data_IF_668578576701
#
_entry.id   IF_668578576701
#
_cell.length_a   1.000
_cell.length_b   1.000
_cell.length_c   1.000
_cell.angle_alpha   90.00
_cell.angle_beta   90.00
_cell.angle_gamma   90.00
#
_symmetry.space_group_name_H-M   'P 1'
#
loop_
_entity.id
_entity.type
_entity.pdbx_description
1 polymer ?
#
# COMPACT_ATOMS: atom_id res chain seq x y z
N UNK A 1 -30.26 -29.37 12.90
CA UNK A 1 -30.08 -29.15 14.83
C UNK A 1 -31.84 -29.21 14.76
N UNK A 2 -32.69 -29.24 15.63
CA UNK A 2 -34.13 -29.40 15.87
C UNK A 2 -34.04 -27.94 16.90
N UNK A 3 -34.94 -27.13 16.22
CA UNK A 3 -35.51 -26.25 16.66
C UNK A 3 -36.89 -25.92 17.95
N UNK A 4 -36.82 -25.28 18.72
CA UNK A 4 -38.07 -25.30 19.61
C UNK A 4 -38.56 -23.90 19.35
N UNK A 5 -40.09 -24.11 19.29
CA UNK A 5 -40.85 -22.57 19.33
C UNK A 5 -39.96 -21.68 20.85
N UNK A 6 -40.09 -21.04 20.27
CA UNK A 6 -39.54 -19.81 21.46
C UNK A 6 -38.06 -19.92 21.15
N UNK A 7 -37.35 -20.58 20.17
CA UNK A 7 -35.97 -20.38 20.13
C UNK A 7 -35.23 -18.94 19.33
N UNK A 8 -34.27 -18.66 19.95
CA UNK A 8 -33.76 -17.43 19.28
C UNK A 8 -32.87 -17.77 18.29
N UNK A 9 -32.82 -17.37 17.12
CA UNK A 9 -31.84 -17.86 15.94
C UNK A 9 -31.83 -16.57 14.87
N UNK A 10 -30.85 -16.20 13.82
CA UNK A 10 -30.64 -15.56 12.80
C UNK A 10 -30.92 -16.26 12.36
N UNK A 11 -31.72 -15.25 10.97
CA UNK A 11 -31.73 -15.76 9.31
C UNK A 11 -31.41 -14.65 8.29
N UNK A 12 -31.49 -14.97 7.33
CA UNK A 12 -30.70 -14.10 6.37
C UNK A 12 -31.72 -12.93 5.83
N UNK A 13 -31.66 -11.83 5.43
CA UNK A 13 -31.99 -10.71 4.89
C UNK A 13 -31.29 -9.93 4.32
N UNK A 14 -32.07 -9.52 3.01
CA UNK A 14 -31.27 -9.11 1.70
C UNK A 14 -30.41 -7.63 2.32
N UNK A 15 -31.10 -7.14 3.34
CA UNK A 15 -30.70 -5.17 3.58
C UNK A 15 -29.84 -5.40 4.82
N UNK A 16 -29.68 -5.87 5.91
CA UNK A 16 -28.82 -6.29 6.62
C UNK A 16 -28.24 -7.90 6.76
N UNK A 17 -27.89 -7.85 5.88
CA UNK A 17 -27.08 -10.03 6.12
C UNK A 17 -28.00 -10.78 6.79
N UNK A 18 -28.16 -10.34 8.15
CA UNK A 18 -28.55 -11.23 9.35
C UNK A 18 -29.03 -10.69 9.98
N UNK A 19 -30.91 -10.49 10.17
CA UNK A 19 -31.75 -10.49 11.03
C UNK A 19 -31.65 -11.43 12.05
N UNK A 20 -32.00 -10.82 13.37
CA UNK A 20 -32.81 -11.28 14.36
C UNK A 20 -33.98 -11.70 14.36
N UNK A 21 -33.90 -13.15 14.87
CA UNK A 21 -35.88 -13.80 14.56
C UNK A 21 -35.69 -14.39 15.72
N UNK A 22 -37.17 -15.32 15.76
CA UNK A 22 -37.76 -16.07 16.91
C UNK A 22 -38.34 -16.70 16.44
N UNK A 23 -38.04 -18.33 16.49
CA UNK A 23 -38.52 -19.91 16.08
C UNK A 23 -40.45 -19.52 16.78
N UNK A 24 -41.37 -19.82 15.79
CA UNK A 24 -42.98 -19.52 15.81
C UNK A 24 -43.38 -20.88 15.77
N UNK A 25 -42.78 -21.11 14.64
CA UNK A 25 -43.55 -23.05 14.07
C UNK A 25 -42.35 -23.51 13.67
N UNK A 26 -42.31 -24.66 13.83
CA UNK A 26 -41.65 -26.05 13.27
C UNK A 26 -42.59 -27.39 12.85
N UNK A 27 -42.59 -27.08 11.38
CA UNK A 27 -42.99 -28.33 10.28
C UNK A 27 -41.65 -28.93 9.99
N UNK A 28 -42.24 -30.33 9.38
CA UNK A 28 -41.29 -31.51 9.08
C UNK A 28 -40.36 -31.37 8.23
N UNK A 29 -39.94 -29.96 7.24
CA UNK A 29 -39.04 -29.12 6.27
C UNK A 29 -38.79 -28.06 6.66
N UNK A 30 -39.55 -27.09 7.26
CA UNK A 30 -39.66 -25.79 6.92
C UNK A 30 -39.57 -25.61 8.81
N UNK A 31 -39.15 -24.06 8.98
CA UNK A 31 -39.20 -23.52 10.33
C UNK A 31 -39.78 -21.98 9.98
N UNK A 32 -40.76 -21.85 11.02
CA UNK A 32 -41.55 -20.21 10.35
C UNK A 32 -41.18 -19.82 11.78
N UNK A 33 -40.37 -18.43 11.19
CA UNK A 33 -39.38 -17.05 12.34
C UNK A 33 -40.13 -15.98 12.10
N UNK A 34 -40.25 -15.48 13.06
CA UNK A 34 -40.76 -13.51 13.30
C UNK A 34 -39.47 -12.92 13.51
N UNK A 35 -39.06 -12.16 12.53
CA UNK A 35 -37.86 -11.31 13.18
C UNK A 35 -38.32 -10.02 14.02
N UNK A 36 -37.32 -9.15 14.84
CA UNK A 36 -37.74 -8.45 15.31
C UNK A 36 -38.45 -6.95 14.71
N UNK A 37 -38.06 -7.11 13.66
CA UNK A 37 -39.21 -5.95 13.08
C UNK A 37 -40.85 -6.74 12.37
N UNK A 38 -41.12 -7.79 13.14
CA UNK A 38 -41.82 -8.25 13.36
C UNK A 38 -42.43 -9.27 11.56
N UNK A 39 -41.65 -8.86 10.82
CA UNK A 39 -41.69 -10.27 9.35
C UNK A 39 -41.91 -11.53 9.52
N UNK A 40 -42.87 -12.06 8.90
CA UNK A 40 -42.91 -13.91 9.56
C UNK A 40 -42.01 -14.31 7.69
N UNK A 41 -40.85 -14.93 8.31
CA UNK A 41 -40.59 -15.58 7.29
C UNK A 41 -40.96 -17.50 7.56
N UNK A 42 -40.47 -17.81 6.19
CA UNK A 42 -40.52 -19.73 6.28
C UNK A 42 -39.38 -20.11 5.47
N UNK A 43 -38.34 -20.79 5.99
CA UNK A 43 -37.14 -21.26 5.94
C UNK A 43 -36.90 -22.67 6.04
N UNK A 44 -35.92 -23.03 5.74
CA UNK A 44 -35.32 -24.29 5.97
C UNK A 44 -34.33 -24.56 7.27
N UNK A 45 -34.57 -25.31 8.32
CA UNK A 45 -34.19 -25.41 9.60
C UNK A 45 -32.14 -25.08 9.16
N UNK A 46 -31.88 -25.63 8.11
CA UNK A 46 -30.03 -25.55 7.66
C UNK A 46 -29.66 -24.23 7.41
N UNK A 47 -30.83 -22.88 6.93
CA UNK A 47 -30.57 -21.63 7.01
C UNK A 47 -30.62 -20.55 8.24
N UNK A 48 -30.70 -21.44 9.12
CA UNK A 48 -30.86 -20.68 10.53
C UNK A 48 -29.79 -21.06 11.10
N UNK A 49 -29.38 -20.33 12.05
CA UNK A 49 -28.30 -20.16 12.43
C UNK A 49 -28.54 -19.78 14.53
N UNK A 50 -28.02 -20.21 15.42
CA UNK A 50 -28.38 -19.64 17.01
C UNK A 50 -27.87 -18.89 17.28
N UNK A 51 -28.61 -17.93 17.70
CA UNK A 51 -28.56 -16.43 18.41
C UNK A 51 -28.39 -16.80 19.68
N UNK A 52 -28.24 -15.85 21.01
CA UNK A 52 -27.64 -16.35 22.28
C UNK A 52 -28.92 -14.97 22.67
N UNK A 53 -29.76 -15.23 23.36
CA UNK A 53 -31.23 -14.12 23.81
C UNK A 53 -29.94 -13.12 24.82
N UNK A 54 -29.50 -13.86 25.49
CA UNK A 54 -28.98 -13.39 26.67
C UNK A 54 -27.17 -12.55 26.66
N UNK A 55 -26.92 -12.19 25.34
CA UNK A 55 -25.94 -11.90 24.62
C UNK A 55 -25.61 -10.49 25.29
N UNK A 56 -24.60 -9.69 25.75
CA UNK A 56 -24.30 -9.00 26.60
C UNK A 56 -24.23 -7.73 25.19
N UNK A 57 -25.07 -6.70 25.73
CA UNK A 57 -25.69 -5.04 25.09
C UNK A 57 -24.14 -4.68 24.10
N UNK A 58 -23.50 -4.61 25.47
CA UNK A 58 -21.92 -3.96 24.72
C UNK A 58 -20.88 -5.09 23.48
N UNK A 59 -21.10 -6.06 23.76
CA UNK A 59 -20.56 -7.06 23.35
C UNK A 59 -19.92 -7.69 24.17
N UNK A 60 -18.92 -8.70 23.41
CA UNK A 60 -17.35 -9.13 24.13
C UNK A 60 -16.26 -8.75 23.56
N UNK A 61 -15.23 -8.74 24.54
CA UNK A 61 -13.61 -8.38 23.80
C UNK A 61 -13.18 -8.98 23.36
N UNK A 62 -13.02 -10.30 23.93
CA UNK A 62 -12.98 -11.42 23.07
C UNK A 62 -14.41 -12.49 22.28
N UNK A 63 -14.08 -13.04 21.12
CA UNK A 63 -14.72 -13.15 20.33
C UNK A 63 -14.78 -14.92 20.91
N UNK A 64 -13.93 -15.66 20.99
CA UNK A 64 -14.05 -16.97 21.61
C UNK A 64 -15.16 -17.09 23.09
N UNK A 65 -15.07 -16.48 23.47
CA UNK A 65 -16.44 -16.21 24.66
C UNK A 65 -17.64 -16.20 24.26
N UNK A 66 -18.24 -15.95 23.07
CA UNK A 66 -19.59 -16.12 22.29
C UNK A 66 -19.28 -17.55 22.46
N UNK A 67 -21.18 -17.68 23.06
CA UNK A 67 -22.06 -18.61 23.34
C UNK A 67 -21.90 -19.58 22.40
N UNK A 68 -22.30 -18.84 21.16
CA UNK A 68 -22.38 -19.29 19.40
C UNK A 68 -20.98 -18.48 18.17
N UNK A 69 -20.13 -19.26 18.30
CA UNK A 69 -19.26 -18.47 17.42
C UNK A 69 -19.75 -18.63 15.46
N UNK A 70 -20.57 -17.80 14.89
CA UNK A 70 -21.40 -18.40 14.32
C UNK A 70 -21.24 -16.75 13.36
N UNK A 71 -21.24 -16.50 11.74
CA UNK A 71 -21.06 -15.21 11.00
C UNK A 71 -22.30 -14.37 11.62
N UNK A 72 -23.51 -14.51 12.09
CA UNK A 72 -24.24 -13.51 12.56
C UNK A 72 -23.60 -12.94 13.47
N UNK A 73 -23.73 -13.99 14.65
CA UNK A 73 -22.95 -13.66 15.89
C UNK A 73 -21.62 -12.80 16.38
N UNK A 74 -20.48 -13.22 15.22
CA UNK A 74 -19.45 -12.48 15.26
C UNK A 74 -19.61 -10.95 14.40
N UNK A 75 -20.71 -10.81 13.80
CA UNK A 75 -20.84 -9.35 13.24
C UNK A 75 -21.99 -8.47 13.80
N UNK A 76 -22.84 -9.20 14.78
CA UNK A 76 -23.39 -8.61 15.70
C UNK A 76 -22.26 -7.78 17.20
N UNK A 77 -21.50 -9.01 17.34
CA UNK A 77 -20.88 -8.38 18.32
C UNK A 77 -19.76 -7.34 18.04
N UNK A 78 -19.40 -7.69 16.53
CA UNK A 78 -18.34 -6.12 15.92
C UNK A 78 -18.93 -4.48 15.48
N UNK A 79 -20.17 -5.07 15.52
CA UNK A 79 -21.10 -3.61 15.31
C UNK A 79 -22.04 -3.13 16.54
N UNK A 80 -21.55 -4.05 17.81
CA UNK A 80 -22.67 -3.15 18.87
C UNK A 80 -20.93 -2.67 19.86
N UNK A 81 -19.84 -3.12 19.39
CA UNK A 81 -18.71 -2.51 19.87
C UNK A 81 -18.21 -1.29 19.09
N UNK A 82 -18.39 -1.99 17.71
CA UNK A 82 -18.12 0.15 17.09
C UNK A 82 -19.08 0.40 17.24
N UNK A 83 -20.19 0.55 17.59
CA UNK A 83 -21.42 1.46 17.28
C UNK A 83 -20.84 2.21 19.20
N UNK A 84 -19.99 1.87 20.18
CA UNK A 84 -19.62 2.45 21.31
C UNK A 84 -18.15 3.08 21.11
N UNK A 85 -17.06 2.67 19.62
CA UNK A 85 -15.97 3.47 19.18
C UNK A 85 -15.10 2.05 20.25
N UNK A 86 -15.26 1.10 20.14
CA UNK A 86 -14.80 -0.38 20.48
C UNK A 86 -13.81 -1.00 19.78
N UNK A 87 -13.23 -0.27 18.55
CA UNK A 87 -12.43 -0.83 17.39
C UNK A 87 -12.20 -1.99 17.19
N UNK A 88 -11.45 -2.50 18.55
CA UNK A 88 -10.25 -3.29 18.56
C UNK A 88 -11.92 -4.23 19.33
N UNK A 89 -11.28 -5.83 18.89
CA UNK A 89 -11.66 -7.21 19.36
C UNK A 89 -11.01 -8.19 18.88
N UNK A 90 -10.85 -9.46 20.08
CA UNK A 90 -10.01 -10.19 20.25
C UNK A 90 -10.63 -11.54 19.70
N UNK A 91 -10.17 -12.36 18.66
CA UNK A 91 -10.42 -13.59 18.66
C UNK A 91 -9.24 -14.68 19.07
N UNK A 92 -9.11 -14.47 20.29
CA UNK A 92 -7.76 -15.31 21.03
C UNK A 92 -6.59 -14.41 20.34
N UNK A 93 -5.50 -14.85 20.20
CA UNK A 93 -4.44 -14.14 19.68
C UNK A 93 -4.30 -13.45 18.92
N UNK A 94 -5.83 -13.19 18.42
CA UNK A 94 -5.78 -12.61 16.49
C UNK A 94 -6.71 -11.11 17.34
N UNK A 95 -6.17 -10.29 16.63
CA UNK A 95 -6.87 -8.84 16.65
C UNK A 95 -7.59 -8.16 15.89
N UNK A 96 -8.67 -8.20 15.79
CA UNK A 96 -9.62 -7.52 14.71
C UNK A 96 -9.37 -5.80 15.04
N UNK A 97 -9.17 -5.49 13.74
CA UNK A 97 -9.26 -3.94 13.94
C UNK A 97 -10.64 -3.38 12.91
N UNK A 98 -11.69 -2.60 13.66
CA UNK A 98 -12.40 -1.83 12.34
C UNK A 98 -12.45 -0.61 12.35
N UNK A 99 -12.17 -0.22 11.00
CA UNK A 99 -11.32 1.26 10.82
C UNK A 99 -13.14 1.96 11.13
N UNK A 100 -12.51 2.92 12.00
CA UNK A 100 -13.55 3.70 12.27
C UNK A 100 -14.19 5.37 11.49
N UNK A 101 -13.36 5.28 10.34
CA UNK A 101 -13.01 6.45 9.36
C UNK A 101 -13.14 8.12 9.99
N UNK A 102 -13.03 7.74 11.41
CA UNK A 102 -12.42 9.38 12.31
C UNK A 102 -11.45 9.09 13.16
N UNK A 103 -10.99 10.01 13.06
CA UNK A 103 -9.88 10.04 14.32
C UNK A 103 -10.07 10.14 16.07
N UNK A 104 -9.33 9.32 16.99
CA UNK A 104 -9.45 8.61 18.05
C UNK A 104 -8.58 8.80 19.04
N UNK A 105 -7.59 9.84 18.95
CA UNK A 105 -6.30 10.32 19.30
C UNK A 105 -6.21 10.05 20.72
N UNK A 106 -7.07 9.84 21.60
CA UNK A 106 -7.08 9.49 23.20
C UNK A 106 -7.07 7.90 23.05
N UNK A 107 -6.86 6.91 22.30
CA UNK A 107 -6.61 5.85 22.06
C UNK A 107 -5.02 5.72 21.64
N UNK A 108 -4.44 6.81 21.28
CA UNK A 108 -3.23 6.42 20.58
C UNK A 108 -1.74 7.11 21.23
N UNK A 109 -2.57 8.57 22.36
CA UNK A 109 -1.34 9.08 23.24
C UNK A 109 -0.20 8.11 24.00
N UNK A 110 0.48 9.01 24.37
CA UNK A 110 1.47 8.45 25.71
C UNK A 110 1.49 8.04 26.70
N UNK A 111 -0.12 8.28 27.12
CA UNK A 111 -0.59 7.76 28.19
C UNK A 111 -0.88 6.55 28.20
N UNK A 112 -2.22 6.34 26.90
CA UNK A 112 -2.37 4.67 26.70
C UNK A 112 -1.10 4.09 26.07
N UNK A 113 0.27 4.29 25.45
CA UNK A 113 1.18 3.14 25.74
C UNK A 113 1.88 2.90 26.97
N UNK A 114 1.50 4.03 27.82
CA UNK A 114 2.64 3.64 29.19
C UNK A 114 1.42 2.33 30.09
N UNK A 115 -0.17 2.54 29.61
CA UNK A 115 -0.59 1.73 30.08
C UNK A 115 -0.69 0.26 29.97
N UNK A 116 -0.28 0.03 28.28
CA UNK A 116 -0.09 -0.86 27.71
C UNK A 116 1.11 -2.21 28.01
N UNK A 117 2.33 -1.16 28.33
CA UNK A 117 3.50 -1.43 29.02
C UNK A 117 3.87 -2.29 30.15
N UNK A 118 4.14 -3.71 29.34
CA UNK A 118 4.38 -4.80 30.43
C UNK A 118 3.31 -5.35 30.80
N UNK A 119 1.97 -4.99 30.56
CA UNK A 119 0.75 -5.30 31.35
C UNK A 119 0.25 -6.62 30.35
N UNK A 120 -0.43 -8.06 31.16
CA UNK A 120 -0.27 -8.86 30.42
C UNK A 120 -1.08 -9.51 29.32
N UNK A 121 -1.36 -9.87 27.72
CA UNK A 121 -1.91 -9.68 26.82
C UNK A 121 -3.29 -10.47 27.22
N UNK A 122 -4.79 -9.84 26.71
CA UNK A 122 -5.91 -9.73 27.56
C UNK A 122 -6.44 -9.81 29.14
N UNK A 123 -5.72 -8.31 29.67
CA UNK A 123 -5.86 -8.32 30.75
C UNK A 123 -6.46 -6.68 30.82
N UNK A 124 -6.15 -6.44 29.36
CA UNK A 124 -6.73 -4.70 29.47
C UNK A 124 -7.99 -4.96 27.79
N UNK A 125 -8.09 -3.98 27.77
CA UNK A 125 -9.23 -3.84 26.89
C UNK A 125 -8.39 -4.09 25.33
N UNK A 126 -9.19 -4.80 24.24
CA UNK A 126 -8.17 -4.87 23.33
C UNK A 126 -7.58 -3.90 22.51
N UNK A 127 -6.22 -3.72 22.08
CA UNK A 127 -5.39 -2.67 21.80
C UNK A 127 -4.66 -3.37 20.75
N UNK A 128 -3.92 -2.72 19.65
CA UNK A 128 -3.19 -2.55 19.02
C UNK A 128 -1.09 -2.36 19.86
N UNK A 129 -1.64 -1.99 20.70
CA UNK A 129 -0.51 -2.02 21.48
C UNK A 129 0.22 -2.98 22.72
N UNK A 130 -1.71 -3.81 23.05
CA UNK A 130 -0.63 -5.02 23.46
C UNK A 130 -0.28 -6.18 22.44
N UNK A 131 -0.36 -6.14 21.26
CA UNK A 131 -0.20 -7.11 20.34
C UNK A 131 1.18 -6.48 19.91
N UNK A 132 1.38 -5.48 20.27
CA UNK A 132 2.96 -5.01 19.95
C UNK A 132 4.12 -5.53 21.33
N UNK A 133 3.36 -4.81 22.45
CA UNK A 133 3.53 -4.85 23.96
C UNK A 133 4.50 -6.79 23.92
N UNK A 134 3.06 -7.54 23.21
CA UNK A 134 3.40 -9.11 23.64
C UNK A 134 4.13 -9.54 22.77
N UNK A 135 4.08 -9.26 21.40
CA UNK A 135 5.55 -9.61 20.45
C UNK A 135 7.02 -9.56 20.90
N UNK A 136 7.06 -7.89 21.70
CA UNK A 136 8.54 -7.09 22.41
C UNK A 136 8.76 -8.06 23.05
N UNK A 137 8.06 -8.17 24.25
CA UNK A 137 7.94 -9.02 25.56
C UNK A 137 8.18 -10.70 24.84
N UNK A 138 7.90 -11.31 24.09
CA UNK A 138 8.24 -12.63 23.38
C UNK A 138 9.66 -12.77 23.06
N UNK A 139 9.97 -11.63 22.41
CA UNK A 139 11.49 -11.67 21.74
C UNK A 139 12.60 -11.25 23.19
N UNK A 140 12.05 -10.88 24.16
CA UNK A 140 12.99 -10.64 24.78
C UNK A 140 13.04 -11.77 25.87
N UNK A 141 11.78 -12.42 26.24
CA UNK A 141 12.28 -13.27 27.11
C UNK A 141 12.38 -14.55 26.64
N UNK A 142 12.25 -14.91 25.04
CA UNK A 142 12.49 -16.17 24.32
C UNK A 142 13.94 -15.92 23.43
N UNK A 143 14.29 -14.68 23.09
CA UNK A 143 15.74 -14.37 22.42
C UNK A 143 14.88 -14.59 21.17
N UNK A 144 13.74 -15.17 21.00
CA UNK A 144 13.26 -15.42 19.21
C UNK A 144 12.87 -13.52 18.54
N UNK A 145 13.15 -13.90 17.30
CA UNK A 145 12.61 -12.73 16.82
C UNK A 145 10.98 -13.02 16.43
N UNK A 146 10.62 -11.96 16.83
CA UNK A 146 8.96 -11.94 16.37
C UNK A 146 8.49 -11.68 14.52
N UNK A 147 6.81 -11.87 14.78
CA UNK A 147 6.59 -10.96 13.23
C UNK A 147 4.89 -11.04 14.11
N UNK A 148 4.59 -9.87 13.46
CA UNK A 148 3.12 -9.16 13.22
C UNK A 148 2.48 -8.90 12.01
N UNK A 149 1.84 -9.87 11.46
CA UNK A 149 1.07 -9.74 9.88
C UNK A 149 0.13 -8.99 10.26
N UNK A 150 -0.15 -7.50 9.41
CA UNK A 150 -0.95 -6.72 9.22
C UNK A 150 -2.17 -7.03 7.36
N UNK A 151 -3.27 -7.79 7.62
CA UNK A 151 -4.17 -8.20 6.87
C UNK A 151 -5.29 -7.29 6.72
N UNK A 152 -6.05 -7.31 5.85
CA UNK A 152 -7.20 -6.78 5.34
C UNK A 152 -7.34 -6.29 3.78
N UNK A 153 -8.91 -5.78 3.76
CA UNK A 153 -9.51 -5.05 2.50
C UNK A 153 -8.11 -3.72 2.36
N UNK A 154 -8.48 -3.30 0.86
CA UNK A 154 -8.23 -2.00 0.51
C UNK A 154 -8.82 -1.01 1.71
N UNK A 155 -8.38 0.13 2.32
CA UNK A 155 -9.08 1.17 3.24
C UNK A 155 -9.27 0.79 4.23
N UNK A 156 -9.15 -0.71 4.81
CA UNK A 156 -9.31 -1.19 6.12
C UNK A 156 -8.33 -0.98 7.66
N UNK A 157 -7.09 0.48 7.12
CA UNK A 157 -6.65 0.83 8.24
C UNK A 157 -5.02 0.01 8.28
N UNK A 158 -4.87 -0.99 7.80
CA UNK A 158 -3.21 -1.66 7.47
C UNK A 158 -2.00 -0.73 8.09
N UNK A 159 -2.23 0.01 6.84
CA UNK A 159 -0.84 1.29 6.95
C UNK A 159 -1.11 2.17 8.60
N UNK A 160 -1.98 2.46 8.82
CA UNK A 160 -2.14 2.56 9.85
C UNK A 160 -2.57 2.39 11.02
N UNK A 161 -2.20 1.22 10.89
CA UNK A 161 -1.95 -0.06 11.95
C UNK A 161 -0.78 -0.63 12.14
N UNK A 162 -0.19 -0.27 11.27
CA UNK A 162 1.41 -0.79 11.36
C UNK A 162 2.53 0.37 11.25
N UNK A 163 1.29 1.97 11.48
CA UNK A 163 2.32 2.87 12.10
C UNK A 163 2.44 2.82 13.42
N UNK A 164 1.29 2.55 14.00
CA UNK A 164 0.81 2.29 15.57
C UNK A 164 1.68 1.52 16.00
N UNK A 165 1.67 0.54 15.52
CA UNK A 165 2.78 -0.87 15.94
C UNK A 165 4.33 -0.31 16.13
N UNK A 166 4.54 0.40 15.19
CA UNK A 166 6.13 0.89 14.90
C UNK A 166 6.28 1.55 15.77
N UNK A 167 5.42 2.65 16.07
CA UNK A 167 5.16 4.20 17.18
C UNK A 167 5.30 3.29 18.50
N UNK A 168 4.78 2.23 18.49
CA UNK A 168 4.54 1.44 19.91
C UNK A 168 5.96 0.60 20.59
N UNK A 169 6.85 0.16 19.45
CA UNK A 169 7.74 -0.34 19.19
C UNK A 169 9.24 0.50 19.50
N UNK A 170 8.72 2.08 18.66
CA UNK A 170 9.82 2.64 19.57
C UNK A 170 9.78 3.39 21.02
N UNK A 171 8.39 3.48 21.27
CA UNK A 171 8.29 4.17 22.78
C UNK A 171 8.45 3.02 23.40
N UNK A 172 8.63 1.75 23.51
CA UNK A 172 9.33 0.87 24.13
C UNK A 172 10.56 0.37 24.47
N UNK A 173 11.35 0.50 22.69
CA UNK A 173 12.37 0.17 22.48
C UNK A 173 13.41 1.50 22.41
N UNK A 174 12.72 2.84 22.14
CA UNK A 174 13.77 3.78 22.46
C UNK A 174 14.80 3.76 23.09
N UNK A 175 15.55 4.49 22.31
CA UNK A 175 17.05 4.90 23.10
C UNK A 175 16.90 6.20 24.50
N UNK A 176 17.84 6.27 25.79
CA UNK A 176 17.88 7.66 26.79
C UNK A 176 18.22 8.69 25.12
N UNK A 177 17.55 9.75 25.91
CA UNK A 177 17.84 10.75 25.27
C UNK A 177 19.16 11.31 24.94
N UNK A 178 19.83 11.73 23.94
CA UNK A 178 21.20 12.18 23.66
C UNK A 178 21.41 11.73 22.25
N UNK A 179 20.76 11.80 21.24
CA UNK A 179 21.24 11.27 19.82
C UNK A 179 20.35 12.50 18.67
N UNK A 180 20.74 13.60 18.34
CA UNK A 180 20.12 14.71 17.51
C UNK A 180 19.05 13.80 16.02
N UNK A 181 19.40 12.52 15.83
CA UNK A 181 18.14 12.04 14.70
C UNK A 181 18.72 10.59 15.31
N UNK A 182 17.23 10.23 16.04
CA UNK A 182 17.08 8.74 16.58
C UNK A 182 16.22 7.69 14.88
N UNK A 183 16.98 6.76 14.81
CA UNK A 183 16.62 5.69 14.29
C UNK A 183 14.98 5.68 13.86
N UNK A 184 14.26 5.52 15.23
CA UNK A 184 12.45 5.77 15.82
C UNK A 184 12.17 6.88 14.49
N UNK A 185 12.44 7.61 14.68
CA UNK A 185 12.17 8.95 13.77
C UNK A 185 12.42 9.14 12.65
N UNK A 186 13.36 8.37 11.96
CA UNK A 186 13.30 7.81 10.51
C UNK A 186 13.01 6.93 9.78
N UNK A 187 12.32 5.75 10.48
CA UNK A 187 11.41 4.92 10.21
C UNK A 187 10.32 5.35 10.14
N UNK A 188 9.58 6.12 10.93
CA UNK A 188 8.39 7.02 11.08
C UNK A 188 8.54 8.01 9.64
N UNK A 189 9.05 8.87 9.38
CA UNK A 189 9.57 9.88 8.37
C UNK A 189 9.27 9.24 7.21
N UNK A 190 9.86 7.89 7.17
CA UNK A 190 9.66 7.12 5.80
C UNK A 190 8.73 6.92 5.16
N UNK A 191 7.57 6.84 6.10
CA UNK A 191 6.09 6.62 6.01
C UNK A 191 5.59 7.62 4.51
N UNK A 192 5.99 8.75 5.03
CA UNK A 192 5.48 9.81 3.93
C UNK A 192 5.83 9.81 2.69
N UNK A 193 7.34 9.38 2.53
CA UNK A 193 7.88 9.58 1.24
C UNK A 193 7.71 8.08 0.51
N UNK A 194 7.52 7.06 1.16
CA UNK A 194 6.98 6.09 0.36
C UNK A 194 5.43 5.97 0.52
N UNK A 195 4.65 6.72 0.75
CA UNK A 195 2.97 6.99 0.78
C UNK A 195 3.14 7.67 -0.71
N UNK A 196 4.07 9.08 -0.69
CA UNK A 196 4.03 9.96 -2.22
C UNK A 196 4.82 8.81 -3.49
N UNK A 197 5.06 7.66 -3.43
CA UNK A 197 5.80 6.98 -4.62
C UNK A 197 5.02 5.46 -4.45
N UNK A 198 4.20 5.42 -3.78
CA UNK A 198 3.97 3.72 -3.65
C UNK A 198 2.73 3.99 -3.82
N UNK A 199 1.83 4.92 -2.83
CA UNK A 199 0.14 5.19 -2.72
C UNK A 199 -0.34 5.77 -4.07
N UNK A 200 -1.88 5.75 -4.07
CA UNK A 200 -2.56 6.06 -5.27
C UNK A 200 -3.88 5.96 -4.73
N UNK A 201 -4.88 6.97 -5.51
CA UNK A 201 -6.42 6.76 -4.74
C UNK A 201 -7.00 5.62 -5.55
N UNK A 202 -7.84 4.88 -4.82
CA UNK A 202 -9.10 3.97 -6.03
C UNK A 202 -9.82 4.35 -5.59
N UNK A 203 -10.86 3.18 -6.37
CA UNK A 203 -12.27 3.50 -6.03
C UNK A 203 -12.72 3.70 -4.15
N UNK A 204 -12.13 2.31 -3.80
CA UNK A 204 -12.33 2.45 -2.26
C UNK A 204 -11.91 3.13 -1.18
N UNK A 205 -10.37 4.17 -1.21
CA UNK A 205 -9.61 4.57 -0.46
C UNK A 205 -8.99 5.89 -1.76
N UNK A 206 -8.97 7.00 -1.30
CA UNK A 206 -8.08 7.90 -1.47
C UNK A 206 -6.40 8.09 -1.41
N UNK A 207 -6.12 6.69 -0.49
CA UNK A 207 -4.42 6.81 0.03
C UNK A 207 -4.19 5.29 0.20
N UNK A 208 -4.52 4.57 -0.82
CA UNK A 208 -4.51 3.02 -0.88
C UNK A 208 -2.65 2.53 -1.42
N UNK A 209 -2.35 2.28 -0.70
CA UNK A 209 -0.82 1.17 -0.51
C UNK A 209 -0.96 0.65 -1.88
N UNK A 210 0.08 0.86 -3.06
CA UNK A 210 0.06 -0.24 -4.11
C UNK A 210 1.40 -1.02 -3.86
N UNK A 211 1.80 -1.18 -2.95
CA UNK A 211 3.36 -2.36 -2.84
C UNK A 211 2.69 -2.92 -1.66
N UNK A 212 3.92 -3.99 -1.32
CA UNK A 212 3.89 -4.86 0.31
C UNK A 212 5.01 -4.17 1.10
N UNK A 213 4.51 -3.82 2.60
CA UNK A 213 5.96 -3.45 2.83
C UNK A 213 6.15 -4.65 4.38
N UNK A 214 7.86 -4.61 4.46
CA UNK A 214 8.11 -5.38 5.65
C UNK A 214 9.01 -3.95 6.41
N UNK A 215 8.67 -4.19 7.36
CA UNK A 215 9.37 -3.43 8.43
C UNK A 215 10.06 -4.02 9.44
N UNK A 216 11.81 -3.82 9.54
CA UNK A 216 12.17 -5.10 10.34
C UNK A 216 12.87 -4.23 11.22
N UNK A 217 12.46 -4.24 12.44
CA UNK A 217 12.89 -3.26 13.89
C UNK A 217 13.80 -4.19 14.59
N UNK A 218 15.18 -3.52 14.67
CA UNK A 218 16.43 -4.56 15.22
C UNK A 218 16.89 -4.39 16.45
N UNK A 219 16.90 -5.21 17.41
CA UNK A 219 17.27 -5.01 18.82
C UNK A 219 18.59 -5.30 19.45
N UNK A 220 19.10 -4.54 20.38
CA UNK A 220 20.03 -5.10 21.54
C UNK A 220 19.65 -6.07 22.19
N UNK A 221 20.52 -6.35 22.98
CA UNK A 221 20.24 -7.46 23.90
C UNK A 221 19.56 -6.88 25.02
N UNK A 222 19.79 -5.30 24.91
CA UNK A 222 18.55 -4.27 26.58
C UNK A 222 17.42 -4.40 25.61
N UNK A 223 17.24 -4.66 24.61
CA UNK A 223 15.87 -4.20 24.06
C UNK A 223 15.78 -2.80 23.52
N UNK A 224 16.29 -2.42 23.44
CA UNK A 224 16.27 -1.21 23.09
C UNK A 224 16.84 -1.42 21.12
N UNK A 225 16.16 0.00 20.31
CA UNK A 225 16.51 -0.68 19.40
C UNK A 225 17.77 -0.20 18.64
N UNK A 226 18.53 -0.76 17.86
CA UNK A 226 19.98 -0.79 17.58
C UNK A 226 19.64 -0.80 16.06
N UNK A 227 18.84 -0.61 15.05
CA UNK A 227 19.02 -0.84 13.44
C UNK A 227 17.02 -0.62 13.31
N UNK A 228 17.00 -0.23 11.44
CA UNK A 228 15.81 -0.99 10.96
C UNK A 228 16.02 -1.65 9.63
N UNK A 229 15.39 -1.68 9.21
CA UNK A 229 15.36 -2.09 7.61
C UNK A 229 13.63 -1.94 7.08
N UNK A 230 13.68 -1.29 6.15
CA UNK A 230 12.86 -1.55 5.02
C UNK A 230 12.58 -2.34 3.68
N UNK A 231 11.77 -2.77 3.35
CA UNK A 231 11.34 -3.94 2.25
C UNK A 231 10.26 -3.59 1.40
N UNK A 232 10.02 -3.37 0.46
CA UNK A 232 9.02 -3.68 -0.68
C UNK A 232 9.02 -4.31 -1.66
N UNK A 233 7.56 -5.09 -1.60
CA UNK A 233 7.32 -5.93 -2.38
C UNK A 233 5.80 -5.65 -3.22
N UNK A 234 6.32 -6.20 -4.67
CA UNK A 234 5.02 -6.56 -5.43
C UNK A 234 4.47 -4.98 -5.81
N UNK A 235 5.18 -3.77 -5.98
CA UNK A 235 4.41 -2.46 -6.35
C UNK A 235 3.92 -2.87 -7.82
N UNK A 236 2.52 -2.34 -8.25
CA UNK A 236 1.57 -2.27 -8.98
C UNK A 236 2.25 -1.53 -10.20
N UNK A 237 3.18 -1.89 -10.86
CA UNK A 237 3.80 -1.12 -12.05
C UNK A 237 3.15 -0.71 -13.41
N UNK A 238 1.62 -1.66 -13.53
CA UNK A 238 0.83 -1.36 -14.67
C UNK A 238 0.34 0.25 -13.96
N UNK A 239 0.06 0.41 -13.50
CA UNK A 239 -0.43 2.05 -12.50
C UNK A 239 0.45 2.93 -13.18
N UNK A 240 1.38 2.84 -13.19
CA UNK A 240 2.31 3.85 -13.92
C UNK A 240 1.69 4.48 -15.52
N UNK A 241 1.52 3.74 -16.52
CA UNK A 241 0.77 3.75 -17.62
C UNK A 241 -0.53 3.43 -17.68
N UNK A 242 -0.99 3.14 -16.89
CA UNK A 242 -2.77 2.44 -17.24
C UNK A 242 -3.52 2.99 -15.74
N UNK A 243 -4.74 3.91 -15.38
CA UNK A 243 -5.53 3.83 -14.96
C UNK A 243 -6.97 4.32 -15.06
N UNK A 244 -7.54 3.74 -14.52
CA UNK A 244 -9.20 3.86 -14.66
C UNK A 244 -9.93 5.34 -14.11
N UNK A 245 -10.74 5.82 -14.49
CA UNK A 245 -11.68 6.80 -14.07
C UNK A 245 -11.95 5.98 -12.57
N UNK A 246 -12.98 6.78 -11.43
CA UNK A 246 -12.25 7.76 -11.00
C UNK A 246 -10.59 7.58 -10.21
N UNK A 247 -10.17 6.58 -10.44
CA UNK A 247 -8.64 6.34 -10.43
C UNK A 247 -7.57 7.35 -10.13
N UNK A 248 -6.42 7.49 -9.71
CA UNK A 248 -5.31 8.03 -9.66
C UNK A 248 -4.07 7.20 -9.96
N UNK A 249 -2.67 7.96 -10.67
CA UNK A 249 -1.97 7.60 -10.70
C UNK A 249 -1.16 7.96 -9.39
N UNK A 250 0.16 7.57 -8.99
CA UNK A 250 1.14 8.18 -7.84
C UNK A 250 0.91 9.16 -7.75
N UNK A 251 0.69 9.36 -5.93
CA UNK A 251 0.91 11.08 -5.87
C UNK A 251 1.67 11.70 -6.02
N UNK A 252 2.89 11.16 -6.28
CA UNK A 252 4.40 12.24 -6.54
C UNK A 252 4.20 12.61 -8.12
N UNK A 253 3.35 12.36 -8.74
CA UNK A 253 3.30 12.87 -10.14
C UNK A 253 2.55 14.27 -10.25
N UNK A 254 1.41 14.03 -9.17
CA UNK A 254 0.54 14.98 -9.02
C UNK A 254 1.21 15.89 -8.26
N UNK A 255 1.61 15.72 -7.28
CA UNK A 255 2.73 16.41 -6.59
C UNK A 255 3.87 17.39 -6.78
N UNK A 256 4.06 16.77 -7.97
CA UNK A 256 5.41 17.19 -8.79
C UNK A 256 4.62 18.50 -10.21
N UNK A 257 3.94 18.07 -9.86
CA UNK A 257 3.00 18.81 -11.59
C UNK A 257 2.07 20.28 -10.36
N UNK A 258 1.91 19.97 -9.29
CA UNK A 258 1.51 21.19 -8.78
C UNK A 258 2.34 21.97 -7.87
N UNK A 259 3.71 21.77 -7.72
CA UNK A 259 4.73 22.75 -7.25
C UNK A 259 5.36 23.42 -8.69
N UNK A 260 4.78 24.98 -8.33
CA UNK A 260 5.69 25.76 -9.75
C UNK A 260 7.08 25.84 -10.23
N UNK A 261 7.28 26.22 -9.52
CA UNK A 261 8.84 25.87 -9.65
C UNK A 261 9.75 24.99 -10.68
N UNK A 262 8.87 23.62 -9.77
CA UNK A 262 9.85 22.36 -10.41
C UNK A 262 8.82 22.35 -11.49
N UNK A 263 7.62 22.47 -11.77
CA UNK A 263 7.06 21.97 -12.77
C UNK A 263 7.17 23.02 -14.00
N UNK A 264 7.79 24.14 -14.01
CA UNK A 264 8.39 25.18 -14.90
C UNK A 264 9.92 24.51 -15.28
N UNK A 265 10.78 24.30 -14.53
CA UNK A 265 11.99 23.95 -14.90
C UNK A 265 11.94 22.78 -15.34
N UNK A 266 10.87 21.65 -14.94
CA UNK A 266 10.30 20.15 -16.20
C UNK A 266 9.88 20.52 -17.63
N UNK A 267 9.56 21.93 -17.48
CA UNK A 267 7.98 22.17 -18.77
C UNK A 267 6.81 21.29 -18.33
N UNK A 268 6.63 20.64 -16.97
CA UNK A 268 5.21 20.48 -16.53
C UNK A 268 4.04 21.01 -17.47
N UNK A 269 3.24 20.84 -16.78
CA UNK A 269 1.99 21.81 -17.27
C UNK A 269 0.95 21.12 -16.14
N UNK A 270 -0.43 21.48 -16.18
CA UNK A 270 -1.30 20.60 -15.13
C UNK A 270 -1.85 18.99 -15.69
N UNK A 271 -2.11 18.44 -15.05
CA UNK A 271 -1.83 16.81 -15.01
C UNK A 271 -3.00 16.05 -16.30
N UNK A 272 -3.76 16.79 -16.59
CA UNK A 272 -4.30 16.74 -17.82
C UNK A 272 -3.45 16.57 -18.96
N UNK A 273 -2.35 17.14 -19.26
CA UNK A 273 -1.59 17.41 -20.38
C UNK A 273 -0.40 16.26 -20.74
N UNK A 274 -1.12 15.44 -19.73
CA UNK A 274 -0.43 14.23 -19.34
C UNK A 274 -1.28 12.30 -19.76
N UNK A 275 -0.36 11.87 -20.92
CA UNK A 275 -1.14 10.79 -21.10
C UNK A 275 -1.07 9.74 -19.70
N UNK A 276 -0.21 9.36 -19.11
CA UNK A 276 -0.10 8.80 -17.77
C UNK A 276 -1.58 9.13 -16.74
N UNK A 277 -1.50 10.37 -17.11
CA UNK A 277 -2.31 11.37 -15.93
C UNK A 277 -3.81 11.31 -16.19
N UNK A 278 -4.24 11.63 -17.40
CA UNK A 278 -5.26 12.33 -18.02
C UNK A 278 -6.66 11.40 -18.38
N UNK A 279 -6.04 9.73 -18.29
CA UNK A 279 -7.03 8.67 -18.33
C UNK A 279 -7.84 8.33 -17.23
N UNK A 280 -8.13 9.79 -16.31
CA UNK A 280 -8.73 9.67 -15.37
C UNK A 280 -8.84 11.34 -15.06
N UNK A 281 -10.40 11.61 -14.80
CA UNK A 281 -10.88 13.17 -14.71
C UNK A 281 -10.39 13.45 -13.27
N UNK A 282 -9.79 12.63 -12.16
CA UNK A 282 -9.92 12.98 -10.53
C UNK A 282 -8.11 13.44 -10.81
N UNK A 283 -8.07 15.03 -10.70
CA UNK A 283 -6.80 15.62 -10.55
C UNK A 283 -6.44 16.01 -9.18
N UNK A 284 -7.32 16.18 -8.00
CA UNK A 284 -7.46 16.81 -7.12
C UNK A 284 -7.92 15.78 -5.76
N UNK A 285 -7.51 15.66 -4.58
CA UNK A 285 -8.42 15.07 -4.06
C UNK A 285 -9.10 16.15 -2.58
N UNK A 286 -10.32 15.69 -2.48
CA UNK A 286 -10.87 16.31 -1.53
C UNK A 286 -10.10 16.84 -0.15
N UNK A 287 -9.50 18.23 0.36
CA UNK A 287 -8.83 18.55 1.45
C UNK A 287 -7.31 18.15 1.40
N UNK A 288 -7.14 18.05 0.35
CA UNK A 288 -5.53 17.60 0.06
C UNK A 288 -4.76 19.01 -1.17
N UNK A 289 -3.79 19.36 -0.84
CA UNK A 289 -3.47 19.87 -1.08
C UNK A 289 -1.99 19.64 -1.79
N UNK A 290 -1.78 19.03 -2.95
CA UNK A 290 -0.70 18.25 -3.71
C UNK A 290 0.39 19.35 -3.51
N UNK A 291 0.45 20.56 -3.69
CA UNK A 291 1.58 21.50 -3.07
C UNK A 291 2.03 21.73 -2.28
N UNK A 292 1.15 21.22 -0.70
CA UNK A 292 1.87 21.29 0.46
C UNK A 292 2.43 19.69 0.57
N UNK A 293 1.43 18.91 -0.04
CA UNK A 293 2.12 17.44 0.42
C UNK A 293 3.72 17.20 -0.53
N UNK A 294 3.81 17.81 -1.70
CA UNK A 294 4.95 17.88 -1.99
C UNK A 294 6.10 18.57 -1.51
N UNK A 295 6.07 19.34 -0.70
CA UNK A 295 6.88 20.14 0.48
C UNK A 295 7.15 19.05 1.70
N UNK A 296 6.24 18.37 2.02
CA UNK A 296 6.36 17.42 3.36
C UNK A 296 6.97 16.38 2.48
N UNK A 297 6.63 15.77 1.53
CA UNK A 297 7.56 15.12 0.60
C UNK A 297 9.07 14.99 1.08
N UNK A 298 9.34 16.56 0.30
CA UNK A 298 10.93 16.85 -0.01
C UNK A 298 11.46 17.07 1.32
N UNK A 299 10.33 17.41 2.58
CA UNK A 299 11.34 17.68 3.97
C UNK A 299 11.63 16.05 4.44
N UNK A 300 10.62 15.03 4.05
CA UNK A 300 10.54 14.11 4.36
C UNK A 300 11.91 13.25 3.83
N UNK A 301 12.32 13.48 2.36
CA UNK A 301 13.41 13.22 1.80
C UNK A 301 14.89 13.76 2.62
N UNK A 302 14.60 15.16 3.17
CA UNK A 302 15.82 16.04 3.82
C UNK A 302 15.87 14.63 5.36
N UNK A 303 15.05 14.45 5.83
CA UNK A 303 14.88 13.91 7.61
C UNK A 303 15.90 12.35 6.90
N UNK A 304 14.97 11.85 5.79
CA UNK A 304 15.92 10.59 5.47
C UNK A 304 17.63 10.62 4.97
N UNK A 305 18.07 11.97 4.68
CA UNK A 305 19.34 12.30 4.52
C UNK A 305 19.51 11.81 2.73
N UNK A 306 18.39 11.67 2.12
CA UNK A 306 18.52 11.88 0.76
C UNK A 306 18.95 13.69 -0.14
N UNK A 307 20.33 13.67 -0.28
CA UNK A 307 20.89 14.93 -0.88
C UNK A 307 19.91 15.45 -2.13
N UNK A 308 20.15 17.47 -1.77
CA UNK A 308 19.47 17.91 -2.61
C UNK A 308 19.79 17.17 -3.95
N UNK A 309 20.96 16.53 -4.55
CA UNK A 309 21.26 16.39 -5.83
C UNK A 309 20.29 15.64 -6.57
N UNK A 310 20.31 14.07 -5.11
CA UNK A 310 19.86 13.12 -5.54
C UNK A 310 17.75 13.27 -5.62
N UNK A 311 17.55 14.25 -4.88
CA UNK A 311 16.16 14.45 -4.83
C UNK A 311 15.80 15.11 -5.84
N UNK A 312 16.55 16.08 -6.37
CA UNK A 312 16.44 16.19 -8.15
C UNK A 312 16.60 15.69 -9.13
N UNK A 313 17.41 14.24 -9.19
CA UNK A 313 17.17 13.42 -10.44
C UNK A 313 16.05 12.64 -10.15
N UNK A 314 15.46 12.65 -8.72
CA UNK A 314 14.43 11.80 -9.14
C UNK A 314 12.96 12.57 -9.60
N UNK A 315 13.12 13.63 -9.22
CA UNK A 315 12.13 14.15 -9.55
C UNK A 315 12.27 14.87 -11.09
N UNK A 316 13.49 14.88 -11.54
CA UNK A 316 13.78 14.63 -13.09
C UNK A 316 13.35 13.61 -13.60
N UNK A 317 13.49 12.53 -13.27
CA UNK A 317 13.04 11.10 -13.31
C UNK A 317 11.52 10.94 -13.67
N UNK A 318 11.01 11.72 -12.74
CA UNK A 318 9.61 11.51 -12.74
C UNK A 318 9.03 12.36 -13.54
N UNK A 319 9.53 13.54 -14.49
CA UNK A 319 9.16 14.48 -15.40
C UNK A 319 9.58 13.84 -16.83
N UNK A 320 10.51 13.37 -16.97
CA UNK A 320 11.20 12.36 -18.03
C UNK A 320 9.92 11.09 -18.16
N UNK A 321 9.08 10.33 -17.44
CA UNK A 321 8.37 9.47 -17.56
C UNK A 321 6.91 10.14 -18.15
N UNK A 322 6.64 11.09 -17.35
CA UNK A 322 5.63 11.95 -17.78
C UNK A 322 5.49 12.31 -19.21
N UNK A 323 6.88 12.92 -19.77
CA UNK A 323 6.96 13.69 -21.28
C UNK A 323 7.22 12.17 -21.71
N UNK A 324 7.49 11.04 -21.79
CA UNK A 324 7.77 9.95 -22.22
C UNK A 324 6.44 9.44 -22.75
N UNK A 325 5.24 9.38 -21.35
CA UNK A 325 4.28 9.10 -21.33
C UNK A 325 3.31 9.78 -22.99
N UNK A 326 3.55 11.38 -22.97
CA UNK A 326 2.87 12.32 -24.54
C UNK A 326 3.34 11.38 -25.68
N UNK A 327 4.84 10.97 -26.10
CA UNK A 327 5.72 10.37 -27.24
C UNK A 327 4.28 9.44 -27.74
N UNK A 328 3.75 9.89 -29.13
CA UNK A 328 3.07 9.09 -29.86
C UNK A 328 3.65 8.97 -31.28
N UNK A 329 2.85 8.02 -32.01
CA UNK A 329 3.74 6.87 -32.96
C UNK A 329 2.64 7.51 -34.10
N UNK A 330 3.48 7.46 -35.32
CA UNK A 330 2.50 7.25 -36.36
C UNK A 330 2.74 5.87 -37.66
N UNK A 331 2.09 5.61 -38.43
CA UNK A 331 3.00 4.17 -39.36
C UNK A 331 4.39 4.68 -40.21
N UNK A 332 5.18 4.02 -40.22
CA UNK A 332 6.52 4.57 -41.13
C UNK A 332 5.94 4.51 -42.60
N UNK A 333 7.87 4.42 -42.93
CA UNK A 333 7.04 3.94 -44.84
C UNK A 333 7.49 2.29 -45.59
N UNK A 334 7.62 1.70 -43.79
CA UNK A 334 7.65 -0.04 -43.90
C UNK A 334 6.11 -0.53 -43.47
N UNK A 335 5.41 -1.37 -43.52
CA UNK A 335 4.09 -1.57 -42.84
C UNK A 335 4.43 -2.25 -41.55
N UNK A 336 5.71 -2.53 -40.70
CA UNK A 336 5.79 -3.30 -39.28
C UNK A 336 6.67 -2.20 -38.67
N UNK A 337 7.33 -0.91 -39.64
CA UNK A 337 7.75 0.75 -38.85
C UNK A 337 6.86 1.67 -38.55
N UNK A 338 7.08 2.31 -37.60
CA UNK A 338 6.76 3.44 -37.07
C UNK A 338 7.85 4.76 -36.55
N UNK A 339 7.39 5.78 -36.80
CA UNK A 339 7.94 7.10 -36.55
C UNK A 339 7.08 8.44 -35.43
N UNK A 340 7.95 9.20 -35.25
CA UNK A 340 7.10 10.46 -34.37
C UNK A 340 6.46 11.23 -35.45
N UNK A 341 4.80 10.59 -34.55
CA UNK A 341 3.22 11.15 -34.99
C UNK A 341 3.12 13.01 -35.43
N UNK A 342 4.13 13.50 -34.40
CA UNK A 342 4.28 15.09 -34.69
C UNK A 342 4.97 15.95 -34.16
N UNK A 343 4.88 17.21 -34.11
CA UNK A 343 6.11 18.21 -33.22
C UNK A 343 5.82 17.95 -31.88
N UNK A 344 5.12 17.84 -31.62
CA UNK A 344 4.47 18.12 -29.68
C UNK A 344 4.57 16.51 -29.20
N UNK A 345 4.59 15.03 -29.95
CA UNK A 345 4.99 14.07 -29.79
C UNK A 345 7.22 14.78 -30.12
N UNK A 346 7.75 14.72 -30.87
CA UNK A 346 8.90 15.04 -30.99
C UNK A 346 9.29 16.20 -29.86
N UNK A 347 8.62 17.03 -29.38
CA UNK A 347 9.01 18.12 -28.25
C UNK A 347 9.06 17.06 -27.05
N UNK A 348 8.20 16.22 -26.91
CA UNK A 348 8.03 15.57 -25.61
C UNK A 348 9.33 14.38 -25.76
N UNK A 349 9.69 13.95 -26.59
CA UNK A 349 10.52 12.73 -27.05
C UNK A 349 11.91 13.79 -26.28
N UNK A 350 12.24 14.95 -27.19
CA UNK A 350 13.20 15.65 -26.33
C UNK A 350 13.51 16.19 -25.10
N UNK A 351 12.42 16.21 -24.40
CA UNK A 351 12.41 16.70 -23.38
C UNK A 351 12.58 15.22 -22.23
N UNK A 352 12.07 14.25 -22.84
CA UNK A 352 11.97 13.00 -22.11
C UNK A 352 13.89 12.44 -22.11
N UNK A 353 14.35 12.81 -23.21
CA UNK A 353 15.97 12.21 -23.70
C UNK A 353 16.35 13.25 -22.79
N UNK A 354 16.24 14.70 -22.68
CA UNK A 354 16.77 15.67 -21.93
C UNK A 354 17.05 14.98 -20.66
N UNK A 355 15.87 15.17 -19.98
CA UNK A 355 15.67 14.74 -18.81
C UNK A 355 16.03 13.16 -17.75
N UNK A 356 16.38 12.41 -19.18
CA UNK A 356 17.10 11.44 -18.89
C UNK A 356 18.67 11.28 -19.17
N UNK A 357 18.84 12.45 -19.82
CA UNK A 357 20.30 12.64 -20.26
C UNK A 357 21.04 11.71 -20.85
N UNK A 358 20.33 11.51 -22.17
CA UNK A 358 20.21 10.76 -23.18
C UNK A 358 20.25 11.08 -24.54
N UNK A 359 20.70 10.51 -25.66
CA UNK A 359 20.69 10.78 -27.04
C UNK A 359 19.47 10.45 -27.22
N UNK A 360 18.58 11.37 -27.80
CA UNK A 360 17.38 11.90 -28.42
C UNK A 360 17.45 10.37 -29.29
N UNK A 361 17.92 10.40 -30.47
CA UNK A 361 17.95 9.55 -31.44
C UNK A 361 18.18 8.15 -31.40
N UNK A 362 18.78 7.56 -29.93
CA UNK A 362 19.18 6.94 -29.25
C UNK A 362 17.99 5.89 -27.97
N UNK A 363 16.92 7.27 -27.83
CA UNK A 363 15.60 6.84 -27.06
C UNK A 363 14.99 6.47 -27.90
N UNK A 364 14.80 7.07 -29.24
CA UNK A 364 13.80 6.93 -30.17
C UNK A 364 14.36 5.38 -31.11
N UNK A 365 15.57 5.25 -31.74
CA UNK A 365 15.81 3.98 -31.87
C UNK A 365 15.21 2.95 -30.71
N UNK A 366 15.51 2.82 -29.48
CA UNK A 366 15.01 2.23 -28.62
C UNK A 366 13.55 1.84 -28.13
N UNK A 367 12.79 2.92 -28.48
CA UNK A 367 11.02 2.91 -28.23
C UNK A 367 10.50 2.41 -30.20
N UNK A 368 11.48 2.67 -31.27
CA UNK A 368 10.59 2.29 -32.17
C UNK A 368 11.32 0.21 -32.76
N UNK A 369 12.32 0.28 -32.54
CA UNK A 369 13.31 -1.06 -33.01
C UNK A 369 13.59 -1.97 -31.83
N UNK A 370 13.35 -3.27 -32.18
CA UNK A 370 14.22 -4.44 -30.99
C UNK A 370 14.81 -4.77 -31.92
N UNK A 371 15.87 -5.55 -31.12
CA UNK A 371 17.11 -6.20 -31.58
C UNK A 371 16.69 -7.81 -31.21
N UNK A 372 17.14 -8.94 -32.16
CA UNK A 372 16.70 -10.17 -32.13
C UNK A 372 18.25 -10.48 -32.26
N UNK A 373 18.64 -11.68 -30.88
CA UNK A 373 20.14 -12.33 -30.80
C UNK A 373 19.37 -13.56 -31.78
N UNK A 374 20.25 -14.00 -33.19
CA UNK A 374 20.41 -15.37 -34.01
C UNK A 374 21.48 -15.90 -33.76
N UNK A 375 21.51 -16.95 -34.56
CA UNK A 375 22.80 -17.71 -34.18
C UNK A 375 23.66 -16.63 -35.47
N UNK A 376 23.32 -16.31 -36.66
CA UNK A 376 24.21 -15.49 -37.44
C UNK A 376 24.47 -14.05 -37.01
N UNK A 377 23.99 -13.84 -35.87
CA UNK A 377 24.13 -12.43 -35.30
C UNK A 377 23.19 -11.44 -34.89
N UNK A 378 23.43 -10.25 -34.27
CA UNK A 378 21.96 -9.55 -33.92
C UNK A 378 21.35 -8.62 -34.70
N UNK A 379 20.14 -8.99 -35.32
CA UNK A 379 19.22 -8.75 -36.45
C UNK A 379 18.27 -7.08 -35.50
N UNK A 380 18.40 -6.07 -36.61
CA UNK A 380 17.34 -4.95 -35.60
C UNK A 380 16.02 -5.08 -36.81
N UNK A 381 14.97 -5.44 -35.89
CA UNK A 381 13.57 -5.29 -36.36
C UNK A 381 12.95 -3.83 -36.08
N UNK A 382 12.63 -3.07 -36.88
CA UNK A 382 11.38 -1.76 -36.39
C UNK A 382 10.60 -2.43 -35.73
N UNK A 383 9.58 -1.71 -35.22
CA UNK A 383 8.33 -1.93 -34.35
C UNK A 383 7.23 -1.37 -34.80
N UNK A 384 5.67 -1.45 -34.97
CA UNK A 384 5.02 -0.78 -35.66
C UNK A 384 4.19 -0.48 -34.43
N UNK A 385 3.47 1.11 -34.41
CA UNK A 385 2.78 1.71 -33.93
C UNK A 385 2.69 1.50 -32.84
N UNK A 386 1.54 -0.05 -32.22
CA UNK A 386 1.41 -0.26 -30.79
C UNK A 386 2.91 -0.90 -30.26
N UNK A 387 3.49 -1.82 -31.06
CA UNK A 387 4.58 -2.34 -30.09
C UNK A 387 5.79 -1.02 -29.70
N UNK A 388 5.58 -0.13 -30.45
CA UNK A 388 6.06 1.06 -29.97
C UNK A 388 5.78 1.48 -28.83
N UNK A 389 4.80 1.74 -28.72
CA UNK A 389 3.58 2.37 -27.57
C UNK A 389 3.75 1.61 -26.28
N UNK A 390 3.69 -0.23 -26.78
CA UNK A 390 4.32 -0.56 -26.28
C UNK A 390 5.42 -0.86 -24.80
N UNK A 391 6.54 -0.62 -26.17
CA UNK A 391 8.24 -0.54 -25.66
C UNK A 391 8.24 0.83 -25.21
N UNK A 392 7.57 1.69 -25.19
CA UNK A 392 7.26 3.27 -24.47
C UNK A 392 7.05 2.84 -23.19
N UNK A 393 5.56 2.34 -22.85
CA UNK A 393 4.73 2.00 -21.67
C UNK A 393 5.92 1.11 -20.73
N UNK A 394 6.40 0.27 -21.58
CA UNK A 394 7.53 -0.75 -20.49
C UNK A 394 8.72 -0.55 -19.86
N UNK A 395 9.40 0.70 -21.00
CA UNK A 395 10.31 1.83 -20.08
C UNK A 395 9.93 2.64 -19.22
N UNK A 396 9.09 2.63 -19.33
CA UNK A 396 8.49 4.07 -18.30
C UNK A 396 7.91 3.14 -16.79
N UNK A 397 7.52 1.65 -16.86
CA UNK A 397 6.86 0.86 -15.86
C UNK A 397 8.36 0.42 -15.40
N UNK A 398 9.74 0.23 -15.87
CA UNK A 398 11.02 -0.41 -16.02
C UNK A 398 11.69 0.85 -14.99
N UNK A 399 11.66 2.15 -15.52
CA UNK A 399 12.54 3.21 -15.12
C UNK A 399 11.23 3.22 -13.34
N UNK A 400 10.28 3.40 -13.05
CA UNK A 400 9.31 4.16 -12.18
C UNK A 400 9.81 2.66 -11.48
N UNK A 401 9.71 1.61 -11.68
CA UNK A 401 10.16 0.35 -10.50
C UNK A 401 11.80 0.43 -9.98
N UNK A 402 12.20 0.92 -10.82
CA UNK A 402 13.75 1.16 -10.32
C UNK A 402 14.27 2.08 -9.19
N UNK A 403 13.11 3.39 -9.94
CA UNK A 403 13.29 4.62 -8.79
C UNK A 403 12.52 4.32 -7.23
N UNK A 404 11.64 3.03 -7.57
CA UNK A 404 11.31 3.20 -6.06
C UNK A 404 11.45 1.70 -5.67
N UNK A 405 11.79 0.45 -5.98
CA UNK A 405 12.54 -0.36 -5.62
C UNK A 405 13.95 -0.68 -5.84
N UNK A 406 14.96 -1.05 -5.06
CA UNK A 406 15.90 -1.71 -5.22
C UNK A 406 16.39 -3.17 -4.66
N UNK A 407 15.90 -4.01 -5.10
CA UNK A 407 16.13 -5.65 -4.34
C UNK A 407 16.74 -6.57 -6.06
N UNK A 408 17.54 -6.70 -6.69
CA UNK A 408 18.47 -7.98 -6.70
C UNK A 408 19.08 -8.05 -8.22
N UNK A 409 20.53 -8.51 -7.75
CA UNK A 409 21.31 -9.08 -8.45
C UNK A 409 20.25 -10.31 -9.64
N UNK A 410 19.48 -9.27 -10.18
CA UNK A 410 19.03 -10.40 -11.41
C UNK A 410 19.54 -9.52 -12.25
N UNK A 411 21.16 -9.69 -12.98
CA UNK A 411 21.82 -10.23 -14.07
C UNK A 411 21.05 -11.29 -14.39
N UNK A 412 20.42 -11.29 -15.75
CA UNK A 412 20.10 -12.25 -16.75
C UNK A 412 18.81 -12.85 -16.25
N UNK A 413 17.46 -11.93 -17.19
CA UNK A 413 16.84 -12.82 -18.23
C UNK A 413 15.84 -11.54 -19.30
N UNK A 414 16.71 -10.79 -20.24
CA UNK A 414 16.25 -10.56 -21.21
C UNK A 414 16.93 -9.66 -22.09
N UNK A 415 16.65 -10.05 -23.67
CA UNK A 415 17.89 -9.68 -24.29
C UNK A 415 17.84 -8.28 -24.82
N UNK A 416 17.53 -6.91 -24.31
CA UNK A 416 17.59 -6.07 -24.30
C UNK A 416 19.07 -4.96 -24.16
N UNK A 417 20.18 -5.55 -24.87
CA UNK A 417 21.32 -5.09 -25.01
C UNK A 417 21.58 -3.45 -24.96
N UNK A 418 20.81 -2.79 -25.55
CA UNK A 418 20.88 -1.97 -26.29
C UNK A 418 20.11 -0.65 -25.28
N UNK A 419 18.71 -1.02 -24.42
CA UNK A 419 18.03 -0.26 -23.66
C UNK A 419 19.19 -0.18 -22.44
N UNK A 420 20.15 -1.26 -22.02
CA UNK A 420 20.35 -1.97 -20.54
C UNK A 420 21.91 -0.73 -20.52
N UNK A 421 22.03 -0.68 -21.68
CA UNK A 421 23.92 0.80 -21.97
C UNK A 421 23.46 1.97 -21.39
N UNK A 422 22.33 2.21 -21.80
CA UNK A 422 21.88 3.45 -21.74
C UNK A 422 21.56 3.78 -20.11
N UNK A 423 20.49 2.71 -19.71
CA UNK A 423 19.99 2.58 -18.84
C UNK A 423 20.94 2.48 -17.88
N UNK A 424 22.44 1.45 -17.66
CA UNK A 424 22.49 1.03 -16.54
C UNK A 424 23.80 2.09 -16.30
N UNK A 425 24.92 2.78 -17.54
CA UNK A 425 25.98 3.28 -17.30
C UNK A 425 25.68 5.17 -17.09
N UNK A 426 24.54 5.69 -17.59
CA UNK A 426 23.80 7.04 -16.80
C UNK A 426 23.45 6.59 -15.66
N UNK A 427 21.97 5.28 -15.34
CA UNK A 427 21.39 5.36 -14.45
C UNK A 427 22.40 4.76 -13.25
N UNK A 428 23.38 4.16 -13.66
CA UNK A 428 24.11 3.64 -11.94
C UNK A 428 24.49 4.25 -11.26
N UNK A 429 24.95 5.43 -11.74
CA UNK A 429 25.68 6.63 -11.06
C UNK A 429 24.82 7.64 -10.69
N UNK A 430 23.72 7.83 -11.19
CA UNK A 430 22.51 9.29 -10.84
C UNK A 430 21.34 8.64 -10.48
N UNK A 431 20.96 7.47 -10.20
CA UNK A 431 19.76 6.71 -9.61
C UNK A 431 19.65 6.67 -8.29
N UNK A 432 19.18 7.83 -7.58
CA UNK A 432 18.87 7.44 -6.03
C UNK A 432 17.48 6.59 -5.87
N UNK A 433 18.04 5.63 -4.84
CA UNK A 433 17.31 4.56 -4.74
C UNK A 433 16.45 4.61 -2.95
N UNK A 434 15.44 4.67 -3.66
CA UNK A 434 14.48 5.69 -2.60
C UNK A 434 14.51 4.81 -1.41
N UNK A 435 14.25 3.36 -1.67
CA UNK A 435 14.14 2.32 -0.26
C UNK A 435 15.47 2.11 0.54
N UNK A 436 16.51 2.07 -0.45
CA UNK A 436 17.65 1.74 -0.06
C UNK A 436 18.44 3.18 0.63
N UNK A 437 18.18 4.54 0.24
CA UNK A 437 18.71 5.55 0.78
C UNK A 437 17.66 5.62 2.76
N UNK A 438 16.75 5.06 2.27
CA UNK A 438 15.94 4.76 3.57
C UNK A 438 16.64 4.26 4.90
N UNK A 439 16.88 3.20 4.15
CA UNK A 439 17.76 1.99 4.92
C UNK A 439 18.99 2.62 5.13
N UNK A 440 19.88 3.14 4.22
CA UNK A 440 20.87 3.31 4.47
C UNK A 440 21.10 4.54 5.81
N UNK A 441 19.76 5.12 5.90
CA UNK A 441 19.74 6.27 6.36
C UNK A 441 19.44 5.84 7.98
N UNK A 442 18.51 4.84 8.19
CA UNK A 442 17.88 4.25 9.35
C UNK A 442 19.52 3.66 10.01
N UNK A 443 20.01 2.86 9.03
CA UNK A 443 20.87 2.23 9.49
C UNK A 443 20.92 0.48 10.17
N UNK A 444 21.76 -0.54 9.76
CA UNK A 444 21.52 -1.95 9.66
C UNK A 444 22.32 -2.10 11.28
N UNK A 445 22.10 -2.99 12.34
CA UNK A 445 22.66 -3.57 12.86
C UNK A 445 23.20 -4.96 12.63
N UNK A 446 24.15 -5.14 12.37
CA UNK A 446 25.05 -6.34 11.46
C UNK A 446 25.10 -7.24 12.89
N UNK A 447 25.26 -7.00 13.70
CA UNK A 447 25.40 -7.78 15.15
C UNK A 447 24.03 -8.09 15.83
N UNK A 448 22.93 -7.52 15.21
CA UNK A 448 21.52 -7.80 16.14
C UNK A 448 21.01 -9.24 15.87
N UNK A 449 20.92 -9.78 16.91
CA UNK A 449 20.37 -11.08 16.70
C UNK A 449 18.85 -11.34 16.77
N UNK A 450 18.12 -10.23 16.95
CA UNK A 450 16.90 -10.69 17.44
C UNK A 450 15.84 -9.34 16.71
N UNK A 451 14.80 -9.40 16.09
CA UNK A 451 14.06 -8.50 15.55
C UNK A 451 12.14 -8.66 15.52
N UNK A 452 11.72 -7.11 15.67
CA UNK A 452 10.14 -7.40 15.43
C UNK A 452 10.29 -7.04 13.83
N UNK A 453 9.28 -7.65 13.19
CA UNK A 453 9.21 -7.98 11.98
C UNK A 453 8.17 -7.44 11.85
N UNK A 454 7.65 -6.63 10.84
CA UNK A 454 5.78 -5.83 10.57
C UNK A 454 5.76 -5.81 9.20
N UNK A 455 4.57 -6.82 8.99
CA UNK A 455 4.56 -6.90 7.55
C UNK A 455 3.36 -6.57 7.31
N UNK A 456 3.40 -5.50 6.45
CA UNK A 456 1.28 -4.92 5.89
C UNK A 456 1.95 -5.12 4.34
N UNK A 457 0.83 -6.11 3.80
CA UNK A 457 0.60 -6.13 2.58
C UNK A 457 -0.98 -5.84 1.93
N UNK A 458 -0.72 -5.24 0.87
CA UNK A 458 -2.05 -4.90 0.28
C UNK A 458 -2.70 -6.18 0.26
N UNK A 459 -3.80 -6.36 0.49
CA UNK A 459 -4.75 -7.55 -0.27
C UNK A 459 -5.71 -7.49 -1.28
N UNK A 460 -5.99 -8.51 -2.04
CA UNK A 460 -6.56 -8.28 -3.23
C UNK A 460 -7.78 -8.00 -3.20
N UNK A 461 -7.84 -6.77 -4.41
CA UNK A 461 -9.22 -6.02 -4.41
C UNK A 461 -9.86 -7.01 -5.30
N UNK A 462 -11.00 -7.15 -4.67
CA UNK A 462 -11.85 -8.06 -5.44
C UNK A 462 -12.98 -7.28 -6.31
N UNK A 463 -12.87 -7.28 -7.57
CA UNK A 463 -13.35 -6.15 -8.56
C UNK A 463 -14.81 -7.03 -8.93
N UNK A 464 -16.07 -6.77 -9.68
CA UNK A 464 -16.93 -7.33 -9.73
C UNK A 464 -16.57 -8.00 -12.14
N UNK A 465 -14.64 -7.38 -11.87
CA UNK A 465 -14.55 -7.71 -13.62
C UNK A 465 -13.04 -7.55 -12.93
N UNK A 466 -12.45 -8.71 -12.69
CA UNK A 466 -11.01 -8.85 -12.43
C UNK A 466 -10.34 -8.75 -14.05
N UNK A 467 -9.68 -7.51 -13.97
CA UNK A 467 -8.82 -7.74 -15.33
C UNK A 467 -7.75 -8.53 -15.07
N UNK A 468 -7.50 -9.57 -15.75
CA UNK A 468 -6.85 -10.38 -16.54
C UNK A 468 -5.41 -9.82 -16.89
#
# INVERSE_FOLDING_TARGET
MSYRKGAAVWVEDKQCAWAEAEVVDVRDKSVVVTTSQGKKITTSPEKLLPRDPEADLGGVDDMTKLTYLNEPGVLYNLSRRYALNEIYTYTGSILIAVNPFTRLPHLYDGHMMDQYKGVRFGELSPHVFAVADASYRAMMNDTCSQSILVSGESGAGKTETTKLIMQYLTYVGGRAVGDDRTVEQQVLESNPLLEAFGNAKTVRNNNSSRFGKFVEIQFDQSGRISGAAIRTYLLERSRVVQITDPERNYHCFYQLCAFGKDAERYKLAHPSNFHYLNQSKTYELDGVSSAQEYLQTRRAMDIVGISLIDQEAIFRTLAAILHLGNVEFSPGKEHDSSIIKDAKSNFHLQMAAELFMCDQSLLLATLSSRSIQTREGSIVKALDCAAAAASRDALAKTVYARLFDWHAPFIFLFPFHTVWFLTAAYLSTAFCRLVEHINKSVGQDVDSRIQIGVLDIYGFECFKKNRS
#
